data_IF_396714706240
#
_entry.id   IF_396714706240
#
_cell.length_a   1.000
_cell.length_b   1.000
_cell.length_c   1.000
_cell.angle_alpha   90.00
_cell.angle_beta   90.00
_cell.angle_gamma   90.00
#
_symmetry.space_group_name_H-M   'P 1'
#
loop_
_entity.id
_entity.type
_entity.pdbx_description
1 polymer ?
#
# COMPACT_ATOMS: atom_id res chain seq x y z
N UNK A 1 -8.96 27.10 3.12
CA UNK A 1 -9.77 25.68 3.21
C UNK A 1 -8.83 24.65 3.23
N UNK A 2 -9.67 23.24 3.61
CA UNK A 2 -8.98 22.27 3.92
C UNK A 2 -9.61 21.34 2.96
N UNK A 3 -8.64 20.64 2.15
CA UNK A 3 -8.90 19.40 1.15
C UNK A 3 -8.57 18.13 1.30
N UNK A 4 -9.37 17.26 1.46
CA UNK A 4 -9.26 15.97 1.83
C UNK A 4 -8.09 15.34 0.86
N UNK A 5 -7.60 14.58 1.28
CA UNK A 5 -6.03 13.02 0.70
C UNK A 5 -5.42 12.68 1.71
N UNK A 6 -4.90 11.70 0.91
CA UNK A 6 -4.48 10.29 1.41
C UNK A 6 -2.71 10.31 1.59
N UNK A 7 -2.05 10.19 2.58
CA UNK A 7 -1.06 9.81 2.56
C UNK A 7 -0.48 8.51 2.42
N UNK A 8 0.32 8.51 1.34
CA UNK A 8 0.63 6.94 0.81
C UNK A 8 2.40 6.45 1.01
N UNK A 9 2.40 5.48 2.16
CA UNK A 9 3.65 4.53 1.68
C UNK A 9 3.13 3.07 1.66
N UNK A 10 4.51 2.36 1.09
CA UNK A 10 4.57 0.98 0.89
C UNK A 10 5.76 0.33 1.32
N UNK A 11 5.90 -0.83 1.40
CA UNK A 11 6.72 -1.91 1.65
C UNK A 11 6.31 -2.71 0.41
N UNK A 12 7.63 -3.39 0.20
CA UNK A 12 7.53 -4.55 -1.16
C UNK A 12 8.94 -5.66 -0.71
N UNK A 13 8.62 -6.27 -1.70
CA UNK A 13 9.63 -8.00 -1.26
C UNK A 13 10.86 -7.72 -2.46
N UNK A 14 10.89 -6.56 -3.07
CA UNK A 14 12.33 -6.03 -3.73
C UNK A 14 11.74 -5.18 -4.88
N UNK A 15 12.54 -5.23 -5.81
CA UNK A 15 12.22 -3.71 -6.78
C UNK A 15 12.26 -4.82 -8.31
N UNK A 16 12.56 -5.91 -8.14
CA UNK A 16 12.20 -6.52 -9.52
C UNK A 16 11.07 -7.35 -9.65
N UNK A 17 10.58 -7.15 -10.94
CA UNK A 17 9.12 -7.55 -11.19
C UNK A 17 8.84 -8.98 -11.07
N UNK A 18 7.77 -9.58 -10.77
CA UNK A 18 6.88 -8.93 -10.44
C UNK A 18 7.23 -8.06 -8.52
N UNK A 19 6.64 -7.35 -8.72
CA UNK A 19 6.52 -6.52 -7.19
C UNK A 19 5.48 -6.87 -6.33
N UNK A 20 5.43 -7.56 -5.27
CA UNK A 20 4.74 -7.37 -4.15
C UNK A 20 4.57 -6.64 -2.81
N UNK A 21 3.51 -6.22 -2.83
CA UNK A 21 3.29 -5.50 -1.75
C UNK A 21 3.11 -5.95 -0.10
N UNK A 22 4.01 -5.70 0.33
CA UNK A 22 4.21 -6.78 2.10
C UNK A 22 3.60 -5.27 2.93
N UNK A 23 3.39 -4.47 2.57
CA UNK A 23 2.74 -3.43 3.70
C UNK A 23 2.04 -2.09 3.11
N UNK A 24 0.99 -1.60 3.35
CA UNK A 24 0.31 -0.52 3.32
C UNK A 24 0.06 0.14 4.38
N UNK A 25 0.64 1.72 3.83
CA UNK A 25 0.82 2.55 5.28
C UNK A 25 -0.11 3.12 4.31
N UNK A 26 -0.95 4.42 5.33
CA UNK A 26 -1.80 5.30 5.02
C UNK A 26 -2.32 6.26 6.11
N UNK A 27 -2.85 7.78 5.99
CA UNK A 27 -3.15 8.05 6.87
C UNK A 27 -3.96 9.29 5.88
N UNK A 28 -5.64 9.65 6.60
CA UNK A 28 -5.80 11.02 5.72
C UNK A 28 -5.87 11.69 6.47
N UNK A 29 -6.11 12.98 5.60
CA UNK A 29 -5.64 14.14 5.80
C UNK A 29 -6.86 14.90 5.17
N UNK A 30 -7.12 16.04 6.30
CA UNK A 30 -7.60 17.43 5.50
C UNK A 30 -6.78 18.51 5.90
N UNK A 31 -6.54 19.45 4.77
CA UNK A 31 -5.37 19.81 5.00
C UNK A 31 -3.63 19.59 5.53
N UNK A 32 -3.39 19.85 6.63
CA UNK A 32 -1.73 19.39 7.03
C UNK A 32 -2.20 18.75 8.39
N UNK A 33 -3.64 18.44 8.39
CA UNK A 33 -3.68 17.67 10.06
C UNK A 33 -4.46 16.60 9.35
N UNK A 34 -3.99 15.53 10.36
CA UNK A 34 -4.35 13.99 10.32
C UNK A 34 -6.45 13.97 10.47
N UNK A 35 -6.84 13.10 9.74
CA UNK A 35 -8.18 12.97 9.90
C UNK A 35 -8.62 11.61 10.27
N UNK A 36 -8.93 11.56 11.28
CA UNK A 36 -8.85 10.16 11.65
C UNK A 36 -7.54 8.93 12.06
N UNK A 37 -7.81 7.59 12.38
CA UNK A 37 -6.51 6.79 12.76
C UNK A 37 -6.66 6.40 11.38
N UNK A 38 -4.75 6.06 11.78
CA UNK A 38 -3.96 5.54 10.51
C UNK A 38 -4.46 4.66 9.61
N UNK A 39 -4.02 4.49 8.79
CA UNK A 39 -3.81 2.64 8.02
C UNK A 39 -2.82 2.26 7.56
N UNK A 40 -2.81 0.63 8.56
CA UNK A 40 -1.82 0.04 8.37
C UNK A 40 -1.92 -1.32 7.84
N UNK A 41 -1.92 -2.01 7.08
CA UNK A 41 -1.85 -3.58 6.91
C UNK A 41 -0.64 -4.70 6.01
N UNK A 42 -0.38 -5.61 6.64
CA UNK A 42 0.61 -6.37 6.04
C UNK A 42 -0.33 -7.15 5.31
N UNK A 43 0.38 -7.52 4.23
CA UNK A 43 -0.19 -8.56 3.08
C UNK A 43 0.39 -9.63 3.03
N UNK A 44 0.11 -10.90 2.85
CA UNK A 44 0.95 -12.15 2.65
C UNK A 44 0.64 -12.64 1.32
N UNK A 45 1.63 -12.91 0.78
CA UNK A 45 1.22 -13.40 -0.79
C UNK A 45 1.79 -14.54 -1.08
N UNK A 46 2.33 -15.13 -0.22
CA UNK A 46 3.39 -16.53 0.13
C UNK A 46 4.51 -16.81 -1.02
N UNK A 47 4.96 -15.03 -1.02
CA UNK A 47 6.00 -14.44 -1.82
C UNK A 47 7.23 -14.56 -1.19
N UNK A 48 8.39 -14.69 -1.49
CA UNK A 48 9.87 -14.64 -1.26
C UNK A 48 9.98 -13.34 -0.68
N UNK A 49 11.01 -12.76 -0.03
CA UNK A 49 11.56 -11.14 0.00
C UNK A 49 12.40 -11.52 0.09
N UNK A 50 13.23 -10.31 -0.81
CA UNK A 50 14.72 -10.39 -1.22
C UNK A 50 15.36 -9.97 0.23
N UNK A 51 17.19 -10.35 0.54
CA UNK A 51 17.38 -10.20 1.31
C UNK A 51 17.63 -8.95 1.70
N UNK A 52 17.85 -7.72 0.86
CA UNK A 52 18.06 -6.59 0.37
C UNK A 52 16.72 -5.60 1.19
N UNK A 53 15.67 -5.94 0.39
CA UNK A 53 14.09 -5.63 0.87
C UNK A 53 14.44 -5.96 2.88
N UNK A 54 14.42 -7.26 2.89
CA UNK A 54 14.29 -7.61 4.71
C UNK A 54 15.53 -6.74 5.18
N UNK A 55 16.77 -6.49 4.61
CA UNK A 55 17.63 -6.04 5.75
C UNK A 55 17.11 -4.31 5.89
N UNK A 56 15.96 -3.17 4.81
CA UNK A 56 15.26 -2.29 5.25
C UNK A 56 14.09 -2.42 5.63
N UNK A 57 13.46 -3.39 5.38
CA UNK A 57 11.90 -3.12 5.93
C UNK A 57 11.84 -3.67 6.90
N UNK A 58 12.52 -4.72 7.07
CA UNK A 58 12.57 -6.08 8.53
C UNK A 58 11.54 -7.26 8.52
N UNK A 59 10.92 -6.95 7.34
CA UNK A 59 9.85 -8.21 6.98
C UNK A 59 10.84 -9.51 6.76
N UNK A 60 9.97 -10.46 7.07
CA UNK A 60 10.47 -12.12 6.58
C UNK A 60 8.78 -12.79 5.99
N UNK A 61 9.04 -13.73 5.17
CA UNK A 61 7.75 -14.36 5.02
C UNK A 61 7.40 -15.04 5.85
N UNK A 62 8.05 -15.43 6.99
CA UNK A 62 7.58 -15.93 8.35
C UNK A 62 6.26 -14.91 9.44
N UNK A 63 6.86 -13.71 9.19
CA UNK A 63 6.12 -12.49 9.78
C UNK A 63 5.03 -12.39 8.45
N UNK A 64 5.06 -12.36 7.34
CA UNK A 64 3.97 -12.09 6.96
C UNK A 64 2.99 -13.55 6.74
N UNK A 65 3.15 -14.45 6.90
CA UNK A 65 2.05 -15.71 7.34
C UNK A 65 1.66 -15.51 8.24
N UNK A 66 2.11 -14.83 9.66
CA UNK A 66 1.75 -14.68 11.23
C UNK A 66 0.91 -13.80 11.19
N UNK A 67 1.35 -12.48 10.41
CA UNK A 67 0.74 -11.16 10.82
C UNK A 67 -0.05 -10.60 9.51
N UNK A 68 0.04 -11.15 8.45
CA UNK A 68 -0.17 -10.73 7.28
C UNK A 68 -1.93 -10.78 6.68
N UNK A 69 -2.66 -10.16 6.08
CA UNK A 69 -4.27 -10.77 5.59
C UNK A 69 -3.68 -11.10 4.66
N UNK A 70 -5.09 -11.76 3.52
CA UNK A 70 -4.85 -11.72 2.36
C UNK A 70 -5.02 -10.48 1.42
N UNK A 71 -4.25 -10.31 0.23
CA UNK A 71 -3.58 -9.19 -0.19
C UNK A 71 -5.24 -8.78 -1.00
N UNK A 72 -6.53 -9.25 -1.54
CA UNK A 72 -7.30 -8.57 -1.52
C UNK A 72 -7.92 -8.16 -1.15
N UNK A 73 -8.36 -8.82 0.23
CA UNK A 73 -9.25 -8.56 1.34
C UNK A 73 -8.38 -6.66 1.93
N UNK A 74 -6.90 -6.94 2.02
CA UNK A 74 -6.00 -5.77 2.23
C UNK A 74 -6.57 -4.69 1.39
N UNK A 75 -6.63 -4.82 0.32
CA UNK A 75 -7.01 -3.80 -1.07
C UNK A 75 -8.09 -3.20 -1.13
N UNK A 76 -9.50 -4.35 -0.93
CA UNK A 76 -10.74 -3.53 -0.78
C UNK A 76 -11.06 -2.59 0.44
N UNK A 77 -9.85 -2.94 1.70
CA UNK A 77 -9.95 -1.89 2.59
C UNK A 77 -9.45 -0.94 2.61
N UNK A 78 -8.23 -1.11 2.01
CA UNK A 78 -7.90 0.41 1.74
C UNK A 78 -8.36 1.50 0.82
N UNK A 79 -9.06 0.45 -0.11
CA UNK A 79 -10.30 1.03 -1.15
C UNK A 79 -11.07 1.91 -0.83
N UNK A 80 -11.61 1.59 -0.13
CA UNK A 80 -12.72 1.61 0.94
C UNK A 80 -12.03 3.11 1.86
N UNK A 81 -10.89 2.70 2.93
CA UNK A 81 -10.70 3.91 3.39
C UNK A 81 -10.17 4.78 2.39
N UNK A 82 -9.58 4.85 1.96
CA UNK A 82 -8.94 6.25 0.45
C UNK A 82 -10.23 6.90 0.27
N UNK A 83 -11.10 6.06 -0.78
CA UNK A 83 -12.32 6.76 -0.83
C UNK A 83 -12.27 7.53 -2.38
N UNK A 84 -12.33 8.29 -2.72
CA UNK A 84 -12.15 9.02 -4.24
C UNK A 84 -11.18 10.17 -3.96
N UNK A 85 -10.53 10.67 -2.35
CA UNK A 85 -9.51 11.73 -2.77
C UNK A 85 -8.19 11.70 -3.16
N UNK A 86 -7.65 12.40 -3.69
CA UNK A 86 -6.21 12.47 -3.92
C UNK A 86 -5.26 11.65 -3.19
N UNK A 87 -4.73 10.58 -3.78
CA UNK A 87 -2.99 9.79 -3.12
C UNK A 87 -2.05 10.90 -3.27
N UNK A 88 -1.09 10.63 -2.13
CA UNK A 88 -0.05 11.31 -2.49
C UNK A 88 1.39 10.70 -1.52
N UNK A 89 2.09 10.37 -2.06
CA UNK A 89 3.33 9.48 -1.50
C UNK A 89 4.58 10.09 -1.85
N UNK A 90 5.56 10.00 -1.24
CA UNK A 90 6.73 10.56 -1.93
C UNK A 90 7.32 10.45 -2.87
N UNK A 91 7.20 9.14 -3.55
CA UNK A 91 7.51 8.91 -5.18
C UNK A 91 6.63 7.53 -5.36
N UNK A 92 5.59 8.53 -6.17
CA UNK A 92 3.96 8.05 -6.14
C UNK A 92 4.46 7.65 -7.66
N UNK A 93 5.16 7.50 -8.92
CA UNK A 93 5.87 6.75 -9.51
C UNK A 93 5.96 5.16 -9.26
N UNK A 94 7.28 5.26 -8.16
CA UNK A 94 6.95 4.29 -7.44
C UNK A 94 5.95 3.27 -7.19
N UNK A 95 5.68 3.75 -5.85
CA UNK A 95 4.27 3.29 -5.15
C UNK A 95 3.24 3.43 -5.30
N UNK A 96 2.79 3.88 -7.04
CA UNK A 96 1.32 3.54 -7.22
C UNK A 96 1.83 3.02 -8.78
N UNK A 97 2.18 3.56 -9.54
CA UNK A 97 2.94 3.22 -10.98
C UNK A 97 3.48 1.91 -11.04
N UNK A 98 4.13 1.26 -10.09
CA UNK A 98 5.25 0.68 -10.46
C UNK A 98 4.79 -0.59 -9.37
N UNK A 99 4.51 -0.24 -8.18
CA UNK A 99 3.75 -1.03 -7.34
C UNK A 99 2.25 -1.34 -6.95
N UNK A 100 1.38 -0.40 -6.55
CA UNK A 100 0.13 -0.63 -6.08
C UNK A 100 -0.80 -0.60 -7.55
N UNK A 101 -0.63 0.10 -8.56
CA UNK A 101 -1.71 -0.08 -9.75
C UNK A 101 -1.71 -1.62 -10.40
N UNK A 102 -0.20 -2.11 -10.46
CA UNK A 102 0.05 -3.69 -11.66
C UNK A 102 -0.73 -4.59 -10.40
N UNK A 103 -0.73 -4.32 -9.29
CA UNK A 103 -0.93 -5.58 -7.93
C UNK A 103 -2.36 -5.45 -8.19
N UNK A 104 -2.99 -4.33 -8.09
CA UNK A 104 -4.67 -3.50 -8.16
C UNK A 104 -4.96 -4.71 -9.36
N UNK A 105 -4.85 -4.04 -10.25
CA UNK A 105 -4.95 -4.72 -11.78
C UNK A 105 -5.50 -6.30 -11.73
N UNK A 106 -3.65 -7.10 -10.82
CA UNK A 106 -3.62 -8.02 -11.30
C UNK A 106 -4.82 -8.85 -10.25
N UNK A 107 -5.10 -8.00 -9.29
CA UNK A 107 -6.37 -8.72 -8.42
C UNK A 107 -7.53 -8.57 -9.08
N UNK A 108 -7.64 -7.69 -10.43
CA UNK A 108 -9.08 -7.36 -10.56
C UNK A 108 -10.44 -6.84 -10.17
N UNK A 109 -9.28 -5.53 -9.07
CA UNK A 109 -10.64 -4.52 -8.64
C UNK A 109 -10.69 -3.56 -10.10
N UNK A 110 -11.66 -2.64 -9.70
CA UNK A 110 -11.98 -1.97 -10.15
C UNK A 110 -11.27 -0.58 -10.22
N UNK A 111 -11.51 0.81 -10.51
CA UNK A 111 -10.69 1.77 -10.38
C UNK A 111 -10.48 2.35 -8.72
N UNK A 112 -9.87 2.58 -8.62
CA UNK A 112 -9.41 3.44 -7.47
C UNK A 112 -9.48 4.90 -7.48
N UNK A 113 -9.05 5.72 -6.44
CA UNK A 113 -8.94 7.22 -6.29
C UNK A 113 -8.80 7.85 -7.35
N UNK A 114 -8.13 9.50 -7.51
CA UNK A 114 -7.43 10.10 -7.94
C UNK A 114 -5.88 9.97 -7.33
N UNK A 115 -5.06 9.94 -8.43
CA UNK A 115 -3.58 10.44 -7.90
C UNK A 115 -3.20 11.54 -7.56
N UNK A 116 -2.59 12.33 -7.05
CA UNK A 116 -2.66 14.00 -6.41
C UNK A 116 -0.91 13.84 -5.99
#
# INVERSE_FOLDING_TARGET
MTSPWVLLDTETNGIQAPIYVVEIGAQKMKGWLPDGPPFRRLLNHNANISPEASRVNGYTREILERDGDDPLAVYRDFAAYAGQVPLVAYNLAFDWDKVLLPEWQRLGLGPIGQRG
#
